data_IF_001939358960
#
_entry.id   IF_001939358960
#
_cell.length_a   1.000
_cell.length_b   1.000
_cell.length_c   1.000
_cell.angle_alpha   90.00
_cell.angle_beta   90.00
_cell.angle_gamma   90.00
#
_symmetry.space_group_name_H-M   'P 1'
#
loop_
_entity.id
_entity.type
_entity.pdbx_description
1 polymer ?
#
# COMPACT_ATOMS: atom_id res chain seq x y z
N UNK A 1 1.54 -14.97 -9.97
CA UNK A 1 2.37 -13.45 -10.41
C UNK A 1 2.15 -12.97 -9.00
N UNK A 2 2.93 -12.34 -9.05
CA UNK A 2 3.76 -11.17 -8.07
C UNK A 2 3.30 -9.17 -8.74
N UNK A 3 2.99 -8.46 -7.60
CA UNK A 3 3.06 -7.54 -8.34
C UNK A 3 3.77 -6.36 -7.16
N UNK A 4 4.46 -5.33 -8.44
CA UNK A 4 5.31 -4.40 -7.81
C UNK A 4 4.17 -3.39 -7.42
N UNK A 5 4.64 -2.88 -6.37
CA UNK A 5 3.91 -1.40 -6.14
C UNK A 5 4.69 -0.67 -5.26
N UNK A 6 4.56 1.15 -5.20
CA UNK A 6 5.56 1.96 -4.19
C UNK A 6 4.79 1.94 -3.08
N UNK A 7 5.01 2.02 -1.94
CA UNK A 7 4.57 1.70 -0.37
C UNK A 7 3.14 3.07 -0.26
N UNK A 8 3.66 4.01 -0.48
CA UNK A 8 2.56 4.95 -1.05
C UNK A 8 1.24 4.84 -1.68
N UNK A 9 1.22 3.45 -2.63
CA UNK A 9 0.12 2.90 -3.33
C UNK A 9 -0.98 2.05 -2.46
N UNK A 10 -0.38 1.55 -1.60
CA UNK A 10 -1.10 0.68 -1.54
C UNK A 10 -2.29 0.75 -0.51
N UNK A 11 -2.50 2.02 0.03
CA UNK A 11 -3.61 2.35 0.78
C UNK A 11 -4.81 3.01 -0.51
N UNK A 12 -4.40 3.74 -1.72
CA UNK A 12 -4.83 3.84 -2.31
C UNK A 12 -5.41 2.31 -3.16
N UNK A 13 -4.41 1.12 -3.46
CA UNK A 13 -5.26 -0.08 -3.76
C UNK A 13 -6.30 -0.98 -3.13
N UNK A 14 -6.02 -0.54 -1.68
CA UNK A 14 -6.71 -0.94 -0.41
C UNK A 14 -8.43 -0.45 -1.04
N UNK A 15 -8.50 0.78 -0.99
CA UNK A 15 -9.67 1.53 -1.22
C UNK A 15 -10.36 0.89 -2.67
N UNK A 16 -9.22 1.09 -3.75
CA UNK A 16 -9.78 0.57 -4.85
C UNK A 16 -10.81 -1.74 -4.86
N UNK A 17 -10.03 -2.43 -3.92
CA UNK A 17 -10.05 -3.09 -3.35
C UNK A 17 -11.26 -3.54 -2.52
N UNK A 18 -11.44 -2.27 -1.90
CA UNK A 18 -12.92 -2.44 -0.91
C UNK A 18 -13.98 -1.86 -1.55
N UNK A 19 -13.87 -0.86 -2.76
CA UNK A 19 -15.23 -0.61 -3.49
C UNK A 19 -15.85 -0.97 -4.34
N UNK A 20 -14.94 -1.64 -5.18
CA UNK A 20 -14.99 -2.18 -6.24
C UNK A 20 -16.32 -3.04 -6.00
N UNK A 21 -17.31 -3.24 -6.90
CA UNK A 21 -18.72 -3.98 -7.03
C UNK A 21 -18.67 -5.60 -7.59
N UNK A 22 -18.13 -6.34 -7.00
CA UNK A 22 -17.29 -7.74 -7.56
C UNK A 22 -19.15 -8.33 -7.32
N UNK A 23 -20.05 -9.24 -8.60
CA UNK A 23 -20.95 -9.84 -8.01
C UNK A 23 -20.68 -11.77 -8.35
N UNK A 24 -19.50 -11.81 -9.02
CA UNK A 24 -19.42 -13.35 -9.09
C UNK A 24 -18.33 -13.29 -8.01
N UNK A 25 -18.69 -14.92 -7.17
CA UNK A 25 -17.56 -15.52 -6.23
C UNK A 25 -16.61 -15.51 -6.71
N UNK A 26 -15.76 -15.90 -8.21
CA UNK A 26 -14.68 -16.63 -8.67
C UNK A 26 -13.60 -15.16 -8.05
N UNK A 27 -14.01 -13.53 -8.62
CA UNK A 27 -13.39 -12.64 -8.91
C UNK A 27 -13.66 -11.97 -6.92
N UNK A 28 -14.64 -12.34 -6.58
CA UNK A 28 -14.69 -11.83 -5.24
C UNK A 28 -13.16 -12.81 -4.22
N UNK A 29 -12.81 -13.83 -3.92
CA UNK A 29 -11.86 -14.88 -3.83
C UNK A 29 -10.81 -14.69 -4.09
N UNK A 30 -10.61 -13.58 -5.65
CA UNK A 30 -8.92 -13.05 -5.77
C UNK A 30 -8.65 -11.80 -4.81
N UNK A 31 -9.61 -10.80 -5.21
CA UNK A 31 -10.17 -9.46 -4.26
C UNK A 31 -9.94 -10.17 -2.59
N UNK A 32 -10.20 -10.85 -2.16
CA UNK A 32 -10.26 -10.73 -0.57
C UNK A 32 -8.67 -11.60 -0.61
N UNK A 33 -8.25 -12.10 -1.20
CA UNK A 33 -6.59 -12.66 -1.20
C UNK A 33 -5.40 -11.59 -1.30
N UNK A 34 -6.16 -10.23 -2.20
CA UNK A 34 -5.49 -9.55 -2.65
C UNK A 34 -5.45 -8.85 -1.56
N UNK A 35 -6.69 -8.57 -0.96
CA UNK A 35 -6.63 -7.36 0.03
C UNK A 35 -6.13 -7.95 1.08
N UNK A 36 -6.20 -8.88 1.24
CA UNK A 36 -5.11 -9.44 2.92
C UNK A 36 -3.73 -9.32 2.49
N UNK A 37 -3.19 -9.75 0.97
CA UNK A 37 -1.34 -9.19 1.57
C UNK A 37 -1.32 -7.66 1.20
N UNK A 38 -2.12 -6.88 0.86
CA UNK A 38 -2.66 -5.67 1.04
C UNK A 38 -2.52 -5.43 2.22
N UNK A 39 -3.11 -5.71 2.97
CA UNK A 39 -3.54 -5.03 4.46
C UNK A 39 -2.02 -5.50 4.99
N UNK A 40 -1.67 -6.73 5.08
CA UNK A 40 -0.17 -7.08 5.70
C UNK A 40 0.87 -5.85 5.37
N UNK A 41 1.17 -5.95 4.09
CA UNK A 41 1.90 -4.90 3.85
C UNK A 41 1.57 -3.41 3.97
N UNK A 42 0.57 -2.42 4.32
CA UNK A 42 -0.12 -1.52 4.96
C UNK A 42 0.83 -1.39 6.41
N UNK A 43 0.67 -2.81 7.12
CA UNK A 43 0.62 -2.61 8.43
C UNK A 43 2.47 -2.90 8.72
N UNK A 44 3.14 -3.98 7.50
CA UNK A 44 4.38 -3.33 7.82
C UNK A 44 5.13 -2.04 7.30
N UNK A 45 4.23 -1.54 6.19
CA UNK A 45 4.77 0.13 6.16
C UNK A 45 4.70 1.05 7.29
N UNK A 46 3.50 0.64 8.03
CA UNK A 46 3.39 1.78 9.01
C UNK A 46 3.96 1.35 10.30
N UNK A 47 4.44 0.28 10.28
CA UNK A 47 5.25 -0.24 11.20
C UNK A 47 6.66 0.54 11.41
N UNK A 48 7.14 0.06 9.58
CA UNK A 48 8.55 1.16 9.77
C UNK A 48 8.21 2.52 9.43
N UNK A 49 7.26 2.95 9.24
CA UNK A 49 6.50 4.98 9.69
C UNK A 49 7.51 5.07 10.78
N UNK A 50 6.47 4.35 12.04
CA UNK A 50 6.27 4.40 13.52
C UNK A 50 8.35 4.29 13.71
N UNK A 51 8.78 3.45 13.76
CA UNK A 51 10.22 3.09 13.81
C UNK A 51 11.16 4.15 13.43
N UNK A 52 10.89 4.55 12.04
CA UNK A 52 11.55 6.01 11.70
C UNK A 52 10.77 7.09 12.62
N UNK A 53 10.06 7.36 12.54
CA UNK A 53 9.28 8.58 13.92
C UNK A 53 10.29 8.14 14.94
N UNK A 54 9.92 7.27 15.47
CA UNK A 54 10.35 6.85 17.09
C UNK A 54 11.66 7.29 17.10
N UNK A 55 12.78 7.30 16.09
CA UNK A 55 14.00 8.10 16.15
C UNK A 55 14.52 9.03 16.27
N UNK A 56 13.34 9.97 15.93
CA UNK A 56 13.46 11.57 16.14
C UNK A 56 12.64 11.86 17.30
N UNK A 57 11.64 11.21 17.79
CA UNK A 57 10.53 11.82 18.38
C UNK A 57 10.88 11.86 19.50
N UNK A 58 10.55 13.50 20.59
CA UNK A 58 11.12 13.94 21.63
C UNK A 58 10.12 12.71 22.67
N UNK A 59 10.16 11.75 23.59
CA UNK A 59 9.82 11.20 24.36
C UNK A 59 9.81 11.85 25.67
N UNK A 60 9.09 11.13 26.77
CA UNK A 60 9.00 11.73 28.49
C UNK A 60 9.18 10.44 28.98
N UNK A 61 9.44 10.85 30.33
CA UNK A 61 9.48 9.79 31.20
C UNK A 61 9.49 8.70 31.12
N UNK A 62 7.94 8.81 30.64
CA UNK A 62 7.26 6.98 30.38
C UNK A 62 7.74 6.32 28.65
N UNK A 63 8.73 7.07 27.67
CA UNK A 63 8.47 6.52 27.25
C UNK A 63 7.71 6.24 25.72
N UNK A 64 6.76 7.71 26.00
CA UNK A 64 5.79 8.26 25.47
C UNK A 64 6.07 9.40 24.86
N UNK A 65 5.76 9.36 22.91
CA UNK A 65 5.73 10.63 22.45
C UNK A 65 5.36 12.10 22.90
N UNK A 66 6.11 12.88 23.33
CA UNK A 66 5.56 14.29 23.59
C UNK A 66 4.60 14.88 22.81
N UNK A 67 3.54 15.46 22.46
CA UNK A 67 2.78 15.92 21.56
C UNK A 67 2.86 17.57 21.61
N UNK A 68 3.02 18.15 20.57
CA UNK A 68 2.69 19.54 20.83
C UNK A 68 1.50 20.21 20.84
N UNK A 69 1.20 21.49 20.61
CA UNK A 69 -0.24 21.88 20.74
C UNK A 69 -1.50 21.73 19.45
N UNK A 70 -0.89 21.38 18.40
CA UNK A 70 -1.23 21.08 17.74
C UNK A 70 -1.63 19.46 16.98
N UNK A 71 -1.50 18.88 18.18
CA UNK A 71 -1.37 17.15 17.93
C UNK A 71 -0.31 16.85 17.56
N UNK A 72 0.41 17.20 17.08
CA UNK A 72 1.80 16.63 16.26
C UNK A 72 3.08 15.94 17.63
N UNK A 73 3.62 14.84 16.95
CA UNK A 73 4.51 14.79 17.44
C UNK A 73 5.71 15.39 17.57
N UNK A 74 6.51 15.73 18.96
CA UNK A 74 7.14 16.89 18.83
C UNK A 74 8.66 16.22 18.32
N UNK A 75 9.25 17.05 17.84
CA UNK A 75 10.49 16.18 17.69
C UNK A 75 11.90 16.71 18.33
N UNK A 76 12.78 15.38 18.81
CA UNK A 76 13.64 16.01 20.05
C UNK A 76 14.65 17.05 19.18
N UNK A 77 14.93 16.89 18.19
CA UNK A 77 15.80 17.97 17.08
C UNK A 77 14.64 18.83 16.04
N UNK A 78 14.52 19.62 16.27
CA UNK A 78 13.88 20.37 15.23
C UNK A 78 14.66 20.71 14.43
N UNK A 79 15.87 20.29 14.18
CA UNK A 79 16.60 20.67 12.94
C UNK A 79 16.95 19.50 12.01
N UNK A 80 16.63 18.77 12.50
CA UNK A 80 16.03 17.07 12.02
C UNK A 80 14.65 16.89 11.25
N UNK A 81 14.15 17.60 10.78
CA UNK A 81 12.97 17.96 10.33
C UNK A 81 12.87 17.73 8.64
N UNK A 82 13.54 18.29 7.79
CA UNK A 82 13.65 17.86 6.89
C UNK A 82 14.75 16.80 6.68
N UNK A 83 15.47 16.35 7.49
CA UNK A 83 16.27 14.82 7.07
C UNK A 83 15.08 13.52 7.70
N UNK A 84 14.45 13.47 8.64
CA UNK A 84 12.95 12.84 8.58
C UNK A 84 11.80 12.73 7.47
N UNK A 85 11.80 13.95 7.25
CA UNK A 85 10.93 13.81 5.46
C UNK A 85 11.58 13.62 4.75
N UNK A 86 13.19 13.50 3.74
CA UNK A 86 13.73 12.95 3.54
C UNK A 86 13.49 11.26 3.52
N UNK A 87 13.82 10.57 5.05
CA UNK A 87 13.46 8.82 5.13
C UNK A 87 12.14 8.61 4.82
N UNK A 88 11.06 9.39 4.97
CA UNK A 88 9.51 9.36 5.01
C UNK A 88 9.46 9.09 3.75
N UNK A 89 9.75 10.09 2.99
CA UNK A 89 9.54 10.27 1.42
C UNK A 89 10.33 8.98 0.69
N UNK A 90 11.66 8.62 1.15
CA UNK A 90 12.52 7.39 0.18
C UNK A 90 11.39 5.93 1.06
N UNK A 91 11.25 5.81 2.13
CA UNK A 91 9.98 5.01 2.60
C UNK A 91 9.45 4.82 1.75
N UNK A 92 8.11 5.72 1.31
CA UNK A 92 6.61 5.78 1.14
C UNK A 92 6.99 5.44 -1.00
N UNK A 93 8.70 6.18 -1.14
CA UNK A 93 8.70 5.20 -2.54
C UNK A 93 9.29 4.27 -3.28
N UNK A 94 9.76 3.57 -1.69
CA UNK A 94 10.23 2.50 -1.92
C UNK A 94 9.67 1.16 -2.67
N UNK A 95 9.81 0.85 -3.57
CA UNK A 95 9.12 -0.84 -3.97
C UNK A 95 8.89 -1.77 -3.37
N UNK A 96 7.58 -2.21 -3.31
CA UNK A 96 7.55 -3.27 -2.56
C UNK A 96 6.86 -4.44 -3.85
N UNK A 97 7.09 -5.66 -2.75
CA UNK A 97 6.34 -6.89 -4.03
C UNK A 97 5.24 -7.65 -3.30
N UNK A 98 3.39 -7.47 -3.56
CA UNK A 98 3.25 -8.18 -3.34
C UNK A 98 2.85 -9.87 -3.85
N UNK A 99 3.54 -11.17 -2.85
CA UNK A 99 3.79 -12.21 -3.67
C UNK A 99 2.37 -12.85 -3.45
N UNK A 100 2.52 -13.15 -5.05
CA UNK A 100 1.04 -13.89 -5.12
C UNK A 100 0.88 -15.51 -4.64
N UNK A 101 2.19 -15.96 -4.89
CA UNK A 101 2.47 -17.57 -4.37
C UNK A 101 1.41 -18.62 -4.43
N UNK A 102 0.64 -19.06 -3.27
CA UNK A 102 -0.34 -20.11 -3.58
C UNK A 102 -1.56 -19.87 -4.66
N UNK A 103 -2.08 -18.20 -3.96
CA UNK A 103 -3.05 -17.57 -4.43
C UNK A 103 -2.74 -16.80 -6.02
N UNK A 104 -1.85 -17.06 -6.78
CA UNK A 104 -1.47 -16.70 -8.26
C UNK A 104 -2.65 -16.92 -9.32
N UNK A 105 -3.09 -17.82 -9.21
CA UNK A 105 -4.26 -17.48 -9.78
C UNK A 105 -5.46 -17.12 -9.45
N UNK A 106 -5.66 -17.06 -8.11
CA UNK A 106 -6.61 -15.93 -7.54
C UNK A 106 -6.38 -14.86 -7.56
N UNK A 107 -5.31 -13.77 -7.90
CA UNK A 107 -5.13 -12.82 -8.39
C UNK A 107 -5.41 -12.53 -9.95
N UNK A 108 -4.91 -13.11 -10.28
CA UNK A 108 -5.56 -13.88 -11.92
C UNK A 108 -7.26 -13.52 -12.15
N UNK A 109 -7.96 -14.53 -11.17
CA UNK A 109 -8.75 -14.60 -11.06
C UNK A 109 -10.12 -12.83 -11.02
N UNK A 110 -8.92 -12.08 -10.08
CA UNK A 110 -9.49 -10.70 -9.63
C UNK A 110 -9.32 -9.76 -10.92
N UNK A 111 -7.97 -10.11 -11.39
CA UNK A 111 -7.23 -9.14 -12.54
C UNK A 111 -7.96 -8.98 -13.30
N UNK A 112 -8.58 -10.11 -14.14
CA UNK A 112 -9.25 -10.50 -15.43
C UNK A 112 -10.37 -9.78 -15.11
N UNK A 113 -11.64 -9.72 -14.09
CA UNK A 113 -12.75 -9.29 -13.73
C UNK A 113 -12.34 -7.18 -13.93
N UNK A 114 -11.24 -6.99 -13.22
CA UNK A 114 -10.57 -5.48 -13.35
C UNK A 114 -10.29 -5.14 -14.64
N UNK A 115 -10.22 -5.73 -15.51
CA UNK A 115 -9.62 -5.58 -16.77
C UNK A 115 -11.51 -5.20 -17.75
N UNK A 116 -12.53 -5.67 -16.95
CA UNK A 116 -13.57 -5.37 -17.89
C UNK A 116 -14.58 -4.72 -16.62
N UNK A 117 -14.13 -4.03 -15.57
CA UNK A 117 -14.78 -3.52 -14.61
C UNK A 117 -15.34 -1.89 -14.83
N UNK A 118 -16.37 -1.82 -15.51
CA UNK A 118 -17.32 -0.36 -15.21
C UNK A 118 -17.32 0.76 -14.08
N UNK A 119 -16.65 0.54 -13.37
CA UNK A 119 -16.65 1.14 -11.78
C UNK A 119 -16.03 2.74 -12.21
N UNK A 120 -16.36 3.71 -11.38
CA UNK A 120 -16.09 4.79 -11.35
C UNK A 120 -14.49 4.91 -10.58
N UNK A 121 -13.85 5.64 -10.85
CA UNK A 121 -11.97 5.24 -10.36
C UNK A 121 -11.72 6.90 -10.50
N UNK A 122 -11.24 7.64 -9.36
CA UNK A 122 -10.59 8.80 -9.15
C UNK A 122 -8.75 8.71 -10.62
N UNK A 123 -8.47 9.41 -10.71
CA UNK A 123 -7.30 9.53 -11.37
C UNK A 123 -6.08 8.76 -10.54
N UNK A 124 -6.00 9.20 -9.66
CA UNK A 124 -4.84 8.28 -9.01
C UNK A 124 -4.96 6.53 -9.00
N UNK A 125 -6.15 6.41 -8.76
CA UNK A 125 -6.86 5.16 -8.78
C UNK A 125 -6.65 4.62 -9.85
N UNK A 126 -7.04 5.41 -11.07
CA UNK A 126 -6.68 4.94 -12.65
C UNK A 126 -5.18 4.33 -13.22
N UNK A 127 -4.63 5.33 -12.65
CA UNK A 127 -2.76 5.32 -13.38
C UNK A 127 -2.81 3.85 -12.40
N UNK A 128 -3.10 3.46 -11.06
CA UNK A 128 -2.26 2.36 -10.37
C UNK A 128 -3.00 1.16 -11.25
N UNK A 129 -4.29 1.32 -11.41
CA UNK A 129 -4.79 0.02 -12.04
C UNK A 129 -4.29 -0.29 -13.20
N UNK A 130 -3.70 0.63 -13.81
CA UNK A 130 -3.52 0.64 -15.38
C UNK A 130 -1.95 -0.25 -14.77
N UNK A 131 -1.04 0.18 -14.25
CA UNK A 131 0.13 -0.01 -14.11
C UNK A 131 -0.04 -1.63 -13.32
N UNK A 132 -1.02 -2.12 -12.49
CA UNK A 132 -1.18 -3.60 -12.06
C UNK A 132 -1.76 -4.29 -13.53
N UNK A 133 -2.16 -3.52 -14.61
CA UNK A 133 -2.90 -4.20 -15.48
C UNK A 133 -2.16 -4.61 -16.49
N UNK A 134 -0.76 -3.49 -16.74
CA UNK A 134 0.29 -3.56 -17.29
C UNK A 134 0.63 -5.20 -16.86
N UNK A 135 1.18 -4.98 -15.21
CA UNK A 135 2.29 -6.19 -15.19
C UNK A 135 1.36 -7.43 -15.40
N UNK A 136 0.09 -7.94 -15.21
CA UNK A 136 -0.51 -8.96 -15.46
C UNK A 136 -0.58 -9.26 -16.75
N UNK A 137 -0.76 -8.20 -17.66
CA UNK A 137 -0.98 -8.50 -19.09
C UNK A 137 0.55 -9.07 -19.40
N UNK A 138 1.95 -8.45 -18.69
CA UNK A 138 3.09 -9.03 -19.24
C UNK A 138 3.53 -10.23 -18.56
N UNK A 139 2.43 -10.78 -17.04
CA UNK A 139 3.07 -12.01 -17.08
C UNK A 139 2.22 -13.15 -17.70
N UNK A 140 1.31 -12.61 -18.24
CA UNK A 140 0.98 -13.75 -19.64
C UNK A 140 1.77 -13.90 -20.73
N UNK A 141 2.14 -13.01 -20.92
CA UNK A 141 3.45 -12.85 -21.91
C UNK A 141 4.56 -13.79 -21.84
N UNK A 142 5.03 -14.27 -20.49
CA UNK A 142 6.15 -14.99 -20.13
C UNK A 142 5.85 -16.62 -20.02
N UNK A 143 4.42 -16.92 -20.59
CA UNK A 143 4.18 -18.14 -20.36
C UNK A 143 4.01 -18.98 -21.42
#
# INVERSE_FOLDING_TARGET
MDLTLKNKELNTLYRVLDKIKITNMRANRGRAKLLAKVVDKINEYAKDETDLIDMYAAKDKDDKFVIDEHKNIKLADPAKLDELNDLLNELADEEIVIKGGEYSKRFIDFLNFLEECEDEFTSSEIILIDNILEQFEESKKGE
#
